data_IF_362787859940
#
_entry.id   IF_362787859940
#
_cell.length_a   1.000
_cell.length_b   1.000
_cell.length_c   1.000
_cell.angle_alpha   90.00
_cell.angle_beta   90.00
_cell.angle_gamma   90.00
#
_symmetry.space_group_name_H-M   'P 1'
#
loop_
_entity.id
_entity.type
_entity.pdbx_description
1 polymer ?
#
# COMPACT_ATOMS: atom_id res chain seq x y z
N UNK A 1 23.49 -20.16 -7.23
CA UNK A 1 23.00 -19.27 -6.90
C UNK A 1 23.17 -18.32 -5.94
N UNK A 2 23.42 -17.03 -5.98
CA UNK A 2 23.58 -16.63 -4.74
C UNK A 2 22.01 -15.52 -4.25
N UNK A 3 21.31 -15.22 -3.03
CA UNK A 3 19.80 -14.64 -2.86
C UNK A 3 20.73 -13.32 -2.81
N UNK A 4 20.10 -12.11 -2.96
CA UNK A 4 20.29 -10.84 -2.69
C UNK A 4 19.19 -11.02 -1.40
N UNK A 5 19.46 -10.36 -0.91
CA UNK A 5 19.09 -9.83 0.30
C UNK A 5 18.36 -8.42 0.37
N UNK A 6 17.05 -8.38 0.65
CA UNK A 6 16.34 -6.11 0.42
C UNK A 6 16.31 -6.68 1.81
N UNK A 7 16.50 -5.17 2.58
CA UNK A 7 15.86 -5.11 3.79
C UNK A 7 15.44 -3.71 4.16
N UNK A 8 14.40 -3.84 4.69
CA UNK A 8 13.27 -1.79 4.70
C UNK A 8 13.42 -1.93 6.17
N UNK A 9 14.08 -0.15 6.96
CA UNK A 9 14.32 -0.41 8.11
C UNK A 9 12.96 0.66 8.91
N UNK A 10 12.70 0.65 9.63
CA UNK A 10 11.80 1.37 10.25
C UNK A 10 11.89 2.91 10.09
N UNK A 11 12.97 3.57 9.92
CA UNK A 11 13.50 4.81 9.99
C UNK A 11 13.76 4.73 7.86
N UNK A 12 13.81 4.05 7.55
CA UNK A 12 13.68 4.24 6.31
C UNK A 12 12.03 5.09 5.42
N UNK A 13 12.38 6.11 4.69
CA UNK A 13 11.10 6.24 3.49
C UNK A 13 11.33 5.43 2.52
N UNK A 14 10.02 4.87 1.60
CA UNK A 14 10.19 4.19 1.03
C UNK A 14 8.42 3.85 -0.01
N UNK A 15 8.32 3.54 -1.14
CA UNK A 15 7.59 3.07 -1.75
C UNK A 15 7.39 1.83 -2.08
N UNK A 16 6.43 1.21 -1.81
CA UNK A 16 6.08 0.10 -2.04
C UNK A 16 5.05 -0.21 -3.76
N UNK A 17 4.72 -0.51 -4.33
CA UNK A 17 4.41 -0.85 -5.64
C UNK A 17 3.46 -2.07 -5.57
N UNK A 18 2.06 -1.56 -5.46
CA UNK A 18 0.94 -2.65 -5.41
C UNK A 18 0.16 -3.24 -6.40
N UNK A 19 0.12 -3.92 -7.10
CA UNK A 19 -1.14 -4.79 -7.61
C UNK A 19 -1.81 -5.18 -7.40
N UNK A 20 -3.51 -4.87 -7.76
CA UNK A 20 -4.38 -5.53 -6.98
C UNK A 20 -5.15 -6.66 -8.23
N UNK A 21 -4.88 -7.89 -7.82
CA UNK A 21 -5.86 -8.62 -8.39
C UNK A 21 -6.98 -8.63 -8.31
N UNK A 22 -7.86 -9.75 -9.08
CA UNK A 22 -8.97 -10.60 -8.53
C UNK A 22 -8.66 -12.03 -7.95
N UNK A 23 -9.25 -12.17 -6.78
CA UNK A 23 -9.41 -13.64 -6.21
C UNK A 23 -9.24 -15.14 -7.51
N UNK A 24 -10.29 -14.53 -8.63
CA UNK A 24 -10.66 -14.98 -10.13
C UNK A 24 -9.44 -15.35 -10.78
N UNK A 25 -8.01 -13.98 -10.65
CA UNK A 25 -7.19 -13.90 -11.62
C UNK A 25 -7.69 -12.41 -12.06
N UNK A 26 -6.58 -12.20 -12.60
CA UNK A 26 -6.49 -10.83 -13.51
C UNK A 26 -6.54 -9.52 -12.69
N UNK A 27 -6.75 -8.30 -13.57
CA UNK A 27 -6.34 -7.34 -13.02
C UNK A 27 -7.66 -6.98 -12.45
N UNK A 28 -7.90 -6.09 -11.02
CA UNK A 28 -8.93 -5.38 -10.68
C UNK A 28 -8.27 -3.50 -10.76
N UNK A 29 -9.49 -3.49 -11.51
CA UNK A 29 -9.10 -1.57 -12.06
C UNK A 29 -9.91 -1.42 -10.58
N UNK A 30 -9.32 -0.07 -10.33
CA UNK A 30 -9.65 0.79 -9.20
C UNK A 30 -9.85 2.10 -9.36
N UNK A 31 -10.70 2.38 -10.64
CA UNK A 31 -11.45 3.06 -11.56
C UNK A 31 -12.88 3.37 -10.30
N UNK A 32 -13.15 4.51 -9.94
CA UNK A 32 -13.63 4.96 -8.46
C UNK A 32 -13.53 4.33 -7.09
N UNK A 33 -12.60 3.48 -7.03
CA UNK A 33 -12.12 2.85 -5.94
C UNK A 33 -11.61 4.03 -4.90
N UNK A 34 -11.89 3.95 -3.53
CA UNK A 34 -11.12 4.59 -2.36
C UNK A 34 -10.04 3.32 -1.78
N UNK A 35 -8.86 4.41 -1.36
CA UNK A 35 -8.01 3.31 -1.45
C UNK A 35 -7.21 4.11 0.74
N UNK A 36 -7.29 3.49 0.87
CA UNK A 36 -6.68 4.43 2.27
C UNK A 36 -5.76 2.92 3.39
N UNK A 37 -4.50 3.55 3.27
CA UNK A 37 -3.25 2.64 4.64
C UNK A 37 -3.47 3.61 5.56
N UNK A 38 -3.90 2.29 6.68
CA UNK A 38 -4.13 2.65 7.89
C UNK A 38 -3.18 1.79 9.04
N UNK A 39 -2.28 2.72 10.20
CA UNK A 39 -1.53 2.16 11.35
C UNK A 39 -2.64 1.27 11.73
N UNK A 40 -2.83 -0.20 11.98
CA UNK A 40 -3.73 -0.68 12.63
C UNK A 40 -3.31 -0.98 14.02
N UNK A 41 -2.34 -0.64 14.47
CA UNK A 41 -2.06 -0.69 15.58
C UNK A 41 -1.00 0.51 15.64
N UNK A 42 -0.91 1.17 17.11
CA UNK A 42 0.50 1.99 17.88
C UNK A 42 0.10 3.36 17.78
N UNK A 43 1.22 3.79 18.50
CA UNK A 43 1.46 5.42 19.03
C UNK A 43 1.21 6.36 18.33
N UNK A 44 1.10 6.18 17.12
CA UNK A 44 0.99 7.64 16.10
C UNK A 44 -0.07 7.14 14.94
N UNK A 45 -1.01 8.05 14.73
CA UNK A 45 -1.24 8.16 13.27
C UNK A 45 -0.06 8.51 12.24
N UNK A 46 0.22 7.70 12.07
CA UNK A 46 1.20 8.24 10.82
C UNK A 46 0.50 8.29 9.80
N UNK A 47 0.56 8.84 8.67
CA UNK A 47 -0.73 8.96 7.38
C UNK A 47 1.08 8.32 6.56
N UNK A 48 0.16 7.16 5.90
CA UNK A 48 1.30 6.84 4.64
C UNK A 48 0.03 7.01 3.72
N UNK A 49 0.95 8.01 2.64
CA UNK A 49 0.35 8.57 1.09
C UNK A 49 0.21 7.53 0.08
N UNK A 50 -1.32 7.39 -1.05
CA UNK A 50 -1.55 6.59 -1.92
C UNK A 50 -1.33 7.79 -3.13
N UNK A 51 -0.22 6.91 -4.07
CA UNK A 51 0.06 7.25 -5.58
C UNK A 51 -0.66 6.78 -6.36
N UNK A 52 -1.79 7.15 -7.27
CA UNK A 52 -2.52 5.91 -8.10
C UNK A 52 -1.67 6.21 -9.76
N UNK A 53 -0.73 5.07 -9.58
CA UNK A 53 -0.20 4.83 -11.36
C UNK A 53 -1.22 4.51 -12.31
N UNK A 54 -1.89 3.23 -12.14
CA UNK A 54 -2.93 3.21 -13.28
C UNK A 54 -3.92 2.33 -12.68
N UNK A 55 -4.98 2.95 -12.48
CA UNK A 55 -6.33 2.80 -12.36
C UNK A 55 -6.94 1.51 -12.93
N UNK A 56 -6.77 1.72 -14.58
CA UNK A 56 -7.45 0.59 -15.48
C UNK A 56 -6.77 -0.63 -14.98
N UNK A 57 -5.36 -0.80 -14.81
CA UNK A 57 -4.87 -2.00 -14.60
C UNK A 57 -4.63 -2.13 -12.93
N UNK A 58 -4.92 -1.45 -11.97
CA UNK A 58 -5.01 -2.14 -10.75
C UNK A 58 -3.70 -1.83 -10.24
N UNK A 59 -3.11 -0.49 -9.86
CA UNK A 59 -1.54 -0.04 -9.57
C UNK A 59 -1.62 0.83 -8.99
N UNK A 60 -1.03 1.01 -7.57
CA UNK A 60 -0.75 2.33 -6.86
C UNK A 60 0.50 2.04 -6.39
N UNK A 61 1.37 3.26 -6.19
CA UNK A 61 2.16 3.53 -4.91
C UNK A 61 1.38 3.55 -3.29
N UNK A 62 2.18 3.05 -2.43
CA UNK A 62 1.70 2.96 -1.21
C UNK A 62 3.00 3.68 -0.54
N UNK A 63 2.94 5.07 -0.26
CA UNK A 63 4.64 5.64 0.24
C UNK A 63 4.00 5.64 1.97
N UNK A 64 5.44 5.14 2.27
CA UNK A 64 5.83 5.50 3.65
C UNK A 64 6.58 6.65 4.22
N UNK A 65 6.58 6.92 4.69
CA UNK A 65 7.53 8.37 5.08
C UNK A 65 8.15 7.80 6.48
N UNK A 66 9.38 8.66 6.31
CA UNK A 66 10.55 7.82 7.84
C UNK A 66 9.90 7.88 9.11
N UNK A 67 9.75 6.60 9.36
CA UNK A 67 9.31 6.14 10.68
C UNK A 67 8.14 5.43 10.47
N UNK A 68 7.38 5.92 9.20
CA UNK A 68 6.11 5.08 9.56
C UNK A 68 5.37 3.80 9.82
N UNK A 69 6.67 3.18 9.14
CA UNK A 69 7.14 1.44 9.86
C UNK A 69 7.42 1.27 11.23
N UNK A 70 7.97 2.21 11.85
CA UNK A 70 7.96 2.51 13.38
C UNK A 70 6.88 2.47 14.36
N UNK A 71 6.04 3.18 13.68
CA UNK A 71 4.05 3.39 14.75
C UNK A 71 3.42 2.09 14.71
N UNK A 72 3.78 0.68 14.02
CA UNK A 72 3.14 -0.27 14.37
C UNK A 72 2.76 -1.25 12.77
N UNK A 73 1.50 -2.36 12.84
CA UNK A 73 1.79 -3.16 11.96
C UNK A 73 0.60 -1.90 10.76
N UNK A 74 0.97 -2.25 9.32
CA UNK A 74 0.26 -1.30 8.70
C UNK A 74 -1.14 -2.58 7.88
N UNK A 75 -2.40 -1.92 7.60
CA UNK A 75 -4.03 -2.31 7.04
C UNK A 75 -3.86 -1.09 5.62
N UNK A 76 -4.23 -1.87 4.41
CA UNK A 76 -4.84 -1.69 3.29
C UNK A 76 -6.04 -1.67 3.50
N UNK A 77 -6.87 -0.64 3.38
CA UNK A 77 -8.22 -0.60 3.44
C UNK A 77 -8.41 -0.19 1.30
N UNK A 78 -9.16 -1.12 1.00
CA UNK A 78 -10.05 -1.13 -0.44
C UNK A 78 -11.34 -1.18 0.07
N UNK A 79 -12.27 -0.33 -0.52
CA UNK A 79 -13.78 0.18 -1.11
C UNK A 79 -14.01 1.21 -2.37
N UNK A 80 -15.14 0.17 -2.67
CA UNK A 80 -15.86 0.77 -3.94
C UNK A 80 -17.07 0.76 -3.69
N UNK A 81 -17.26 1.95 -3.85
CA UNK A 81 -18.96 2.18 -3.76
C UNK A 81 -19.73 1.30 -4.78
N UNK A 82 -20.58 0.26 -4.66
CA UNK A 82 -21.46 -0.26 -6.09
C UNK A 82 -22.43 0.68 -5.55
N UNK A 83 -22.79 1.02 -6.97
CA UNK A 83 -24.38 1.87 -7.26
C UNK A 83 -24.83 0.52 -7.95
#
# INVERSE_FOLDING_TARGET
MGSMKYTIYSADSFRMLITVERSSGGVLPLAGATIEAVAASGKRRAAASIDMIDAEVGRFGLIFGKGALAVGMWQLQLSRSLK
#
